data_IF_988362875780
#
_entry.id   IF_988362875780
#
_cell.length_a   1.000
_cell.length_b   1.000
_cell.length_c   1.000
_cell.angle_alpha   90.00
_cell.angle_beta   90.00
_cell.angle_gamma   90.00
#
_symmetry.space_group_name_H-M   'P 1'
#
loop_
_entity.id
_entity.type
_entity.pdbx_description
1 polymer ?
#
# COMPACT_ATOMS: atom_id res chain seq x y z
N UNK A 1 31.18 0.53 -6.95
CA UNK A 1 31.12 -0.63 -7.05
C UNK A 1 31.14 -1.94 -6.34
N UNK A 2 31.44 -1.67 -5.27
CA UNK A 2 31.86 -2.51 -3.62
C UNK A 2 29.85 -2.58 -3.51
N UNK A 3 29.44 -1.28 -3.47
CA UNK A 3 28.04 -1.68 -3.43
C UNK A 3 26.82 -1.85 -3.72
N UNK A 4 27.08 -1.92 -5.03
CA UNK A 4 26.74 -2.53 -6.29
C UNK A 4 26.82 -4.09 -6.16
N UNK A 5 27.60 -4.68 -5.84
CA UNK A 5 28.25 -6.12 -5.38
C UNK A 5 26.83 -6.48 -4.41
N UNK A 6 27.05 -5.76 -3.13
CA UNK A 6 26.56 -5.88 -1.76
C UNK A 6 24.69 -5.92 -1.93
N UNK A 7 24.13 -4.79 -2.70
CA UNK A 7 22.87 -4.29 -3.36
C UNK A 7 23.14 -4.57 -4.27
N UNK A 8 22.91 -5.66 -5.36
CA UNK A 8 22.98 -5.77 -6.61
C UNK A 8 21.12 -5.19 -7.64
N UNK A 9 20.26 -5.69 -6.50
CA UNK A 9 18.68 -5.12 -7.03
C UNK A 9 19.08 -3.00 -6.45
N UNK A 10 19.74 -2.83 -6.14
CA UNK A 10 19.69 -1.34 -6.10
C UNK A 10 20.57 -0.89 -7.19
N UNK A 11 21.64 -1.42 -7.71
CA UNK A 11 22.60 -1.32 -8.83
C UNK A 11 22.20 0.13 -10.05
N UNK A 12 21.06 -0.13 -10.49
CA UNK A 12 20.77 0.92 -11.55
C UNK A 12 20.29 2.01 -10.73
N UNK A 13 19.62 2.17 -9.30
CA UNK A 13 19.56 3.60 -8.64
C UNK A 13 20.87 3.85 -8.00
N UNK A 14 22.19 3.30 -7.72
CA UNK A 14 23.24 3.46 -7.55
C UNK A 14 24.02 4.22 -8.53
N UNK A 15 24.15 4.40 -9.82
CA UNK A 15 24.23 4.57 -11.09
C UNK A 15 23.73 5.75 -11.60
N UNK A 16 22.43 5.64 -10.66
CA UNK A 16 21.49 7.27 -11.02
C UNK A 16 21.79 8.11 -10.77
N UNK A 17 22.41 8.12 -9.20
CA UNK A 17 23.16 9.12 -7.87
C UNK A 17 23.63 9.84 -8.97
N UNK A 18 23.81 10.99 -8.48
CA UNK A 18 24.73 12.24 -9.05
C UNK A 18 25.60 12.99 -8.31
N UNK A 19 27.26 12.92 -8.18
CA UNK A 19 27.87 13.14 -7.46
C UNK A 19 27.73 15.03 -7.73
N UNK A 20 28.12 15.53 -7.00
CA UNK A 20 28.18 17.53 -6.28
C UNK A 20 28.76 17.53 -5.22
N UNK A 21 30.32 18.24 -5.73
CA UNK A 21 31.31 18.03 -5.32
C UNK A 21 31.31 19.43 -4.66
N UNK A 22 31.22 19.96 -3.57
CA UNK A 22 31.14 21.03 -2.85
C UNK A 22 32.85 21.69 -3.04
N UNK A 23 32.75 22.68 -2.55
CA UNK A 23 33.93 23.89 -2.61
C UNK A 23 34.44 23.45 -1.18
N UNK A 24 35.92 22.90 -1.43
CA UNK A 24 36.89 22.41 -0.22
C UNK A 24 36.46 23.70 0.83
N UNK A 25 36.43 23.38 1.38
CA UNK A 25 37.32 24.29 3.14
C UNK A 25 38.51 23.87 3.17
N UNK A 26 39.83 24.14 3.42
CA UNK A 26 41.34 23.80 3.21
C UNK A 26 41.58 24.47 4.32
N UNK A 27 42.56 23.81 5.20
CA UNK A 27 43.58 24.20 5.93
C UNK A 27 44.77 24.88 5.71
N UNK A 28 44.59 26.32 5.83
CA UNK A 28 45.19 27.37 5.97
C UNK A 28 46.87 27.11 5.89
N UNK A 29 47.31 25.97 7.09
CA UNK A 29 48.53 25.86 6.55
C UNK A 29 49.22 24.99 5.55
N UNK A 30 48.56 23.54 5.78
CA UNK A 30 48.72 22.50 4.83
C UNK A 30 47.86 22.40 3.50
N UNK A 31 47.19 23.20 3.26
CA UNK A 31 46.79 23.10 2.09
C UNK A 31 45.15 22.35 1.74
N UNK A 32 45.71 21.41 2.80
CA UNK A 32 44.29 20.14 2.82
C UNK A 32 43.08 20.55 2.97
N UNK A 33 42.36 19.48 2.31
CA UNK A 33 40.67 19.82 2.45
C UNK A 33 40.73 18.83 3.81
N UNK A 34 39.75 19.90 4.89
CA UNK A 34 39.48 19.53 5.95
C UNK A 34 38.17 18.72 5.94
N UNK A 35 37.48 17.61 6.88
CA UNK A 35 36.73 17.16 6.95
C UNK A 35 35.91 17.75 7.65
N UNK A 36 33.94 18.18 7.02
CA UNK A 36 33.03 18.46 7.49
C UNK A 36 32.44 17.49 8.19
N UNK A 37 32.14 17.80 9.31
CA UNK A 37 30.81 16.82 10.10
C UNK A 37 29.39 17.24 9.67
N UNK A 38 29.16 18.00 9.43
CA UNK A 38 27.86 18.11 8.98
C UNK A 38 27.60 17.58 7.44
N UNK A 39 28.23 17.56 6.91
CA UNK A 39 28.35 16.14 5.69
C UNK A 39 28.69 14.81 5.91
N UNK A 40 29.18 14.47 6.66
CA UNK A 40 29.72 13.17 6.95
C UNK A 40 28.82 11.58 6.20
N UNK A 41 27.20 12.05 6.07
CA UNK A 41 26.09 11.31 5.47
C UNK A 41 26.37 11.21 4.14
N UNK A 42 27.03 12.64 3.12
CA UNK A 42 26.99 12.61 2.30
C UNK A 42 25.22 12.98 1.81
N UNK A 43 24.61 14.25 2.19
CA UNK A 43 23.30 13.87 1.91
C UNK A 43 22.84 13.94 0.31
N UNK A 44 21.41 13.59 0.43
CA UNK A 44 21.19 13.47 -1.07
C UNK A 44 19.72 14.56 -0.59
N UNK A 45 19.75 15.19 -1.94
CA UNK A 45 18.26 16.03 -2.49
C UNK A 45 17.35 14.94 -3.06
N UNK A 46 16.12 15.99 -3.40
CA UNK A 46 14.95 15.10 -3.75
C UNK A 46 15.42 14.95 -5.62
N UNK A 47 16.26 15.68 -6.59
CA UNK A 47 16.88 15.07 -7.69
C UNK A 47 17.76 14.26 -7.89
N UNK A 48 17.99 13.34 -6.91
CA UNK A 48 19.16 12.84 -7.12
C UNK A 48 20.68 13.22 -6.82
N UNK A 49 21.03 14.09 -6.41
CA UNK A 49 21.88 14.82 -6.27
C UNK A 49 22.70 14.34 -4.88
N UNK A 50 23.72 13.90 -4.50
CA UNK A 50 24.78 13.68 -3.47
C UNK A 50 25.61 14.46 -3.26
N UNK A 51 25.68 15.41 -2.09
CA UNK A 51 26.71 15.95 -2.15
C UNK A 51 27.94 15.76 -1.23
N UNK A 52 29.11 15.76 -1.83
CA UNK A 52 30.13 15.62 -1.59
C UNK A 52 30.84 16.37 -0.89
N UNK A 53 31.32 16.96 0.15
CA UNK A 53 32.29 17.80 0.86
C UNK A 53 33.21 17.17 0.76
N UNK A 54 34.87 17.79 -0.26
CA UNK A 54 36.06 17.30 -0.13
C UNK A 54 36.74 16.23 0.16
N UNK A 55 37.16 16.95 2.16
CA UNK A 55 37.48 16.69 3.25
C UNK A 55 36.92 15.12 4.03
N UNK A 56 35.95 15.27 4.00
CA UNK A 56 34.84 14.26 4.22
C UNK A 56 34.84 13.08 3.76
N UNK A 57 34.89 13.31 2.29
CA UNK A 57 34.93 12.06 1.31
C UNK A 57 35.84 11.59 1.32
N UNK A 58 37.50 12.51 1.26
CA UNK A 58 38.69 11.42 1.12
C UNK A 58 38.59 11.16 2.80
N UNK A 59 38.39 11.37 3.72
CA UNK A 59 38.88 10.74 4.93
C UNK A 59 37.87 9.57 5.36
N UNK A 60 36.83 9.49 4.95
CA UNK A 60 35.82 8.05 4.53
C UNK A 60 36.01 6.87 4.37
N UNK A 61 36.19 5.81 4.84
CA UNK A 61 36.55 4.83 3.97
C UNK A 61 35.53 4.12 3.24
N UNK A 62 35.75 3.85 1.61
CA UNK A 62 34.89 3.45 0.85
C UNK A 62 33.45 2.27 1.36
N UNK A 63 34.00 1.64 2.12
CA UNK A 63 32.64 0.90 2.25
C UNK A 63 32.07 1.61 2.87
N UNK A 64 31.94 2.32 4.05
CA UNK A 64 31.09 3.42 4.37
C UNK A 64 30.77 4.37 3.92
N UNK A 65 31.00 4.80 2.50
CA UNK A 65 30.55 5.37 1.58
C UNK A 65 30.07 4.60 0.75
N UNK A 66 29.70 3.89 0.67
CA UNK A 66 28.98 2.69 -0.16
C UNK A 66 28.00 2.24 0.39
N UNK A 67 27.79 2.37 2.07
CA UNK A 67 26.51 2.11 2.69
C UNK A 67 25.53 3.73 2.54
N UNK A 68 26.22 4.65 2.67
CA UNK A 68 25.59 6.10 2.81
C UNK A 68 24.85 6.30 1.61
N UNK A 69 25.18 5.80 0.42
CA UNK A 69 24.51 5.82 -0.76
C UNK A 69 23.65 4.69 -1.17
N UNK A 70 23.53 3.70 -0.74
CA UNK A 70 22.45 3.02 -0.38
C UNK A 70 21.65 2.79 0.82
N UNK A 71 21.67 4.30 1.79
CA UNK A 71 20.77 4.73 2.63
C UNK A 71 20.05 5.99 2.07
N UNK A 72 20.91 6.51 1.07
CA UNK A 72 20.13 7.47 -0.06
C UNK A 72 19.11 7.58 -0.59
N UNK A 73 19.43 6.18 -1.38
CA UNK A 73 18.59 5.35 -2.18
C UNK A 73 17.54 4.98 -1.60
N UNK A 74 17.49 4.78 -0.70
CA UNK A 74 16.63 4.21 0.53
C UNK A 74 15.21 5.43 0.29
N UNK A 75 15.90 6.40 0.81
CA UNK A 75 15.27 7.72 1.15
C UNK A 75 14.67 8.15 -0.44
N UNK A 76 15.27 8.30 -1.31
CA UNK A 76 14.91 8.67 -2.66
C UNK A 76 13.56 7.46 -3.59
N UNK A 77 14.25 6.42 -3.27
CA UNK A 77 13.40 5.22 -3.73
C UNK A 77 11.96 4.94 -3.35
N UNK A 78 11.65 5.28 -2.11
CA UNK A 78 10.91 5.16 -0.92
C UNK A 78 9.94 6.78 -0.94
N UNK A 79 10.52 7.72 -1.64
CA UNK A 79 9.98 9.00 -1.91
C UNK A 79 9.67 9.55 -0.37
N UNK A 80 10.75 9.55 0.65
CA UNK A 80 10.81 9.94 2.27
C UNK A 80 10.37 11.48 2.10
N UNK A 81 10.73 12.10 1.27
CA UNK A 81 10.69 13.48 0.98
C UNK A 81 9.06 14.19 0.61
N UNK A 82 8.28 13.29 -0.19
CA UNK A 82 6.81 13.63 -0.75
C UNK A 82 6.11 13.07 0.62
N UNK A 83 6.47 11.89 1.42
CA UNK A 83 5.74 11.35 2.64
C UNK A 83 5.87 11.96 3.48
N UNK A 84 6.88 12.87 3.82
CA UNK A 84 7.11 13.39 5.54
C UNK A 84 5.89 14.69 5.53
N UNK A 85 6.04 14.56 6.75
CA UNK A 85 4.47 15.60 7.33
C UNK A 85 5.25 16.78 7.42
N UNK A 86 6.83 17.33 7.24
CA UNK A 86 7.30 18.57 7.74
C UNK A 86 6.40 19.12 6.80
N UNK A 87 5.95 20.77 7.25
CA UNK A 87 5.50 21.55 6.40
C UNK A 87 6.76 22.58 5.58
N UNK A 88 6.45 22.52 4.13
CA UNK A 88 7.32 22.86 3.13
C UNK A 88 7.66 24.26 3.95
N UNK A 89 8.81 24.50 3.86
CA UNK A 89 9.31 26.14 4.87
C UNK A 89 10.14 26.56 3.77
N UNK A 90 10.78 27.84 3.76
CA UNK A 90 11.88 28.45 3.72
C UNK A 90 13.29 27.53 3.10
N UNK A 91 14.11 28.03 2.59
CA UNK A 91 15.38 27.15 2.59
C UNK A 91 16.21 27.32 4.37
N UNK A 92 16.84 26.08 4.44
CA UNK A 92 17.28 25.87 6.25
C UNK A 92 18.46 26.47 6.41
N UNK A 93 18.90 26.79 6.99
CA UNK A 93 20.76 26.72 7.13
C UNK A 93 21.08 25.94 7.74
N UNK A 94 20.14 25.56 8.65
CA UNK A 94 20.36 24.53 9.62
C UNK A 94 20.18 22.94 8.96
N UNK A 95 21.75 22.17 8.79
CA UNK A 95 21.74 20.86 7.88
C UNK A 95 20.71 19.85 8.34
N UNK A 96 20.55 20.17 10.17
CA UNK A 96 19.77 19.09 11.16
C UNK A 96 18.21 19.61 11.58
N UNK A 97 17.97 20.69 10.93
CA UNK A 97 16.54 21.54 11.64
C UNK A 97 16.55 21.97 13.06
N UNK A 98 15.62 22.02 14.09
CA UNK A 98 15.36 22.27 15.27
C UNK A 98 15.49 21.03 16.27
N UNK A 99 16.49 20.48 17.05
CA UNK A 99 16.14 19.53 17.82
C UNK A 99 15.10 19.31 18.70
N UNK A 100 14.12 18.19 18.20
CA UNK A 100 12.85 18.09 18.85
C UNK A 100 11.36 18.05 18.11
N UNK A 101 11.86 18.99 16.98
CA UNK A 101 11.07 19.42 16.07
C UNK A 101 10.36 18.43 14.82
N UNK A 102 9.50 18.20 14.29
CA UNK A 102 8.84 17.51 13.51
C UNK A 102 9.71 17.11 12.18
N UNK A 103 10.33 17.74 11.61
CA UNK A 103 11.69 17.31 10.97
C UNK A 103 12.74 16.50 11.71
N UNK A 104 12.99 16.14 12.78
CA UNK A 104 14.06 15.92 13.46
C UNK A 104 13.55 14.16 13.31
N UNK A 105 12.21 14.28 14.37
CA UNK A 105 11.74 13.21 14.15
C UNK A 105 11.03 12.22 13.01
N UNK A 106 11.08 12.94 11.60
CA UNK A 106 10.56 12.42 10.54
C UNK A 106 12.12 12.19 10.26
N UNK A 107 12.95 12.54 10.27
CA UNK A 107 14.78 11.94 9.64
C UNK A 107 15.05 10.67 10.50
N UNK A 108 14.71 11.07 11.93
CA UNK A 108 14.78 9.34 12.43
C UNK A 108 13.61 8.37 12.27
N UNK A 109 12.72 8.96 11.74
CA UNK A 109 11.77 7.42 11.21
C UNK A 109 12.17 7.08 9.85
N UNK A 110 12.46 8.23 9.28
CA UNK A 110 12.94 7.43 7.77
C UNK A 110 14.34 7.03 7.68
N UNK A 111 15.16 7.08 8.73
CA UNK A 111 16.63 6.22 8.87
C UNK A 111 15.75 4.96 9.36
N UNK A 112 15.19 5.28 10.21
CA UNK A 112 14.90 3.36 10.97
C UNK A 112 14.19 2.98 9.65
N UNK A 113 13.49 3.53 9.02
CA UNK A 113 12.93 2.73 8.02
C UNK A 113 14.19 1.58 6.75
N UNK A 114 15.27 2.45 6.47
CA UNK A 114 16.18 2.38 6.03
C UNK A 114 16.74 1.35 5.98
N UNK A 115 17.55 1.71 7.54
CA UNK A 115 18.87 0.86 8.27
C UNK A 115 18.20 -0.40 8.84
N UNK A 116 16.68 -0.47 9.06
CA UNK A 116 16.46 -1.70 9.18
C UNK A 116 16.89 -2.41 7.84
N UNK A 117 16.78 -2.29 6.63
CA UNK A 117 16.67 -3.05 5.10
C UNK A 117 18.49 -3.17 5.00
N UNK A 118 18.98 -1.92 5.39
CA UNK A 118 20.77 -1.82 5.67
C UNK A 118 21.92 -2.90 6.57
N UNK A 119 20.97 -3.24 7.74
CA UNK A 119 21.37 -3.89 8.69
C UNK A 119 21.03 -5.36 8.32
N UNK A 120 20.10 -5.99 7.93
CA UNK A 120 19.68 -6.85 7.24
C UNK A 120 20.27 -7.62 6.04
N UNK A 121 21.40 -6.19 5.75
CA UNK A 121 22.23 -6.92 4.06
C UNK A 121 23.24 -6.88 4.81
N UNK A 122 23.77 -7.07 6.08
CA UNK A 122 25.03 -7.55 6.14
C UNK A 122 26.60 -6.20 5.83
N UNK A 123 26.16 -5.10 5.63
CA UNK A 123 26.79 -4.28 5.70
C UNK A 123 27.57 -3.78 7.22
N UNK A 124 28.94 -3.42 6.77
CA UNK A 124 29.32 -2.56 8.49
C UNK A 124 28.50 -1.38 8.60
N UNK A 125 27.79 -1.09 9.31
CA UNK A 125 26.94 0.11 9.75
C UNK A 125 28.15 0.92 10.51
N UNK A 126 27.76 2.64 9.72
CA UNK A 126 28.60 3.00 10.43
C UNK A 126 28.07 3.80 11.89
N UNK A 127 29.08 4.56 12.52
CA UNK A 127 28.88 5.28 13.90
C UNK A 127 27.70 6.01 13.94
N UNK A 128 27.02 5.62 14.66
CA UNK A 128 26.19 6.66 15.33
C UNK A 128 24.46 7.00 14.39
N UNK A 129 24.74 6.10 13.54
CA UNK A 129 23.27 5.89 12.85
C UNK A 129 22.11 5.44 13.67
N UNK A 130 20.69 5.49 12.92
CA UNK A 130 19.91 5.32 13.81
C UNK A 130 18.92 3.80 13.14
N UNK A 131 19.00 3.36 14.53
CA UNK A 131 18.08 2.01 13.58
C UNK A 131 16.90 1.38 14.62
N UNK A 132 15.74 0.84 14.31
CA UNK A 132 14.42 0.60 15.37
C UNK A 132 15.21 -0.17 16.28
N UNK A 133 16.61 -1.12 16.04
CA UNK A 133 17.38 -1.79 17.22
C UNK A 133 17.56 -0.73 18.50
N UNK A 134 18.53 0.22 17.72
CA UNK A 134 19.04 1.27 18.77
C UNK A 134 18.22 2.02 18.80
N UNK A 135 16.81 1.93 18.96
CA UNK A 135 15.63 3.24 19.57
C UNK A 135 14.95 2.24 20.52
N UNK A 136 14.89 0.84 20.24
CA UNK A 136 14.45 0.01 21.24
C UNK A 136 12.83 -0.05 20.11
N UNK A 137 12.44 -0.66 19.18
CA UNK A 137 11.36 -0.32 18.74
C UNK A 137 11.30 -1.78 17.62
N UNK A 138 10.12 -2.15 17.07
CA UNK A 138 9.73 -3.64 16.41
C UNK A 138 10.70 -3.02 14.98
N UNK A 139 10.90 -3.74 14.74
CA UNK A 139 11.25 -3.70 12.98
C UNK A 139 10.83 -4.00 12.25
N UNK A 140 10.50 -3.57 10.89
CA UNK A 140 10.37 -4.16 9.54
C UNK A 140 9.04 -2.95 9.25
N UNK A 141 9.06 -1.66 10.08
CA UNK A 141 7.94 -1.05 9.89
C UNK A 141 7.82 0.33 8.84
N UNK A 142 7.33 1.21 8.71
CA UNK A 142 7.48 2.28 7.76
C UNK A 142 7.75 3.14 8.80
N UNK A 143 8.18 4.49 7.82
CA UNK A 143 8.88 5.99 8.19
C UNK A 143 7.33 6.30 9.22
N UNK A 144 5.99 5.92 8.95
CA UNK A 144 5.22 7.45 9.39
C UNK A 144 4.37 5.90 10.91
N UNK A 145 4.47 4.74 10.61
CA UNK A 145 4.51 4.17 11.61
C UNK A 145 5.79 4.26 12.59
N UNK A 146 6.66 4.57 12.41
CA UNK A 146 8.14 4.79 13.18
C UNK A 146 7.96 6.18 13.74
N UNK A 147 7.39 7.35 13.09
CA UNK A 147 7.33 8.53 13.81
C UNK A 147 6.36 8.22 14.61
N UNK A 148 5.00 7.77 14.78
CA UNK A 148 4.12 7.46 15.79
C UNK A 148 4.33 6.32 16.68
N UNK A 149 5.60 6.18 17.12
CA UNK A 149 6.07 5.25 17.83
C UNK A 149 7.11 6.16 18.18
N UNK A 150 7.85 7.04 17.98
CA UNK A 150 8.83 8.00 18.46
C UNK A 150 7.90 9.11 19.21
N UNK A 151 6.83 9.76 18.46
CA UNK A 151 5.94 10.67 19.11
C UNK A 151 5.47 10.17 20.33
N UNK A 152 4.99 8.75 20.42
CA UNK A 152 4.97 8.07 21.77
C UNK A 152 6.08 7.99 22.92
N UNK A 153 6.99 7.70 22.59
CA UNK A 153 7.94 7.60 22.96
C UNK A 153 8.53 8.76 24.03
N UNK A 154 8.67 9.74 23.12
CA UNK A 154 9.09 10.94 23.78
C UNK A 154 7.94 11.98 24.35
N UNK A 155 6.84 11.89 23.97
CA UNK A 155 5.35 12.12 24.92
C UNK A 155 5.73 11.96 26.03
N UNK A 156 6.04 10.02 26.19
CA UNK A 156 6.70 9.61 27.54
C UNK A 156 7.75 9.86 28.17
N UNK A 157 9.13 10.10 27.25
CA UNK A 157 10.05 10.70 28.06
C UNK A 157 10.56 11.87 28.90
N UNK A 158 9.35 12.97 27.78
CA UNK A 158 8.89 14.26 28.40
C UNK A 158 9.15 14.59 30.57
N UNK A 159 8.90 13.19 30.76
CA UNK A 159 8.96 12.90 32.48
C UNK A 159 10.12 12.59 32.59
N UNK A 160 11.43 12.27 32.06
CA UNK A 160 12.97 12.03 32.93
C UNK A 160 14.00 11.35 31.87
N UNK A 161 13.60 11.26 30.75
CA UNK A 161 14.16 10.18 30.12
C UNK A 161 15.31 11.07 29.36
N UNK A 162 16.34 10.16 28.57
CA UNK A 162 17.86 10.49 27.80
C UNK A 162 17.23 11.19 26.77
N UNK A 163 17.80 12.20 26.37
CA UNK A 163 17.22 12.54 24.79
C UNK A 163 17.75 11.91 23.80
N UNK A 164 17.07 11.81 22.74
CA UNK A 164 17.58 10.56 21.32
C UNK A 164 18.55 11.30 20.70
N UNK A 165 19.71 10.54 19.85
CA UNK A 165 21.45 10.92 19.63
C UNK A 165 21.15 12.17 18.34
N UNK A 166 22.25 12.72 18.72
CA UNK A 166 22.96 13.45 17.46
C UNK A 166 22.34 13.31 16.04
N UNK A 167 21.39 14.17 15.59
CA UNK A 167 21.37 14.19 14.21
C UNK A 167 22.07 13.89 12.93
N UNK A 168 22.20 12.78 12.40
CA UNK A 168 22.88 12.94 11.15
C UNK A 168 22.09 13.16 9.83
N UNK A 169 22.37 14.32 9.16
CA UNK A 169 21.64 15.22 7.90
C UNK A 169 21.96 14.42 7.04
N UNK A 170 20.32 13.99 6.34
CA UNK A 170 20.65 13.24 5.35
C UNK A 170 19.66 13.99 3.93
N UNK A 171 19.77 15.53 4.17
CA UNK A 171 19.49 15.97 3.31
C UNK A 171 17.80 16.37 2.83
N UNK A 172 17.28 16.83 1.83
CA UNK A 172 16.04 17.20 1.33
C UNK A 172 15.45 16.06 0.91
N UNK A 173 16.39 15.03 0.37
CA UNK A 173 15.68 13.46 0.16
C UNK A 173 14.86 12.84 0.97
N UNK A 174 15.46 13.46 2.45
CA UNK A 174 14.43 12.33 3.70
C UNK A 174 13.07 13.27 3.69
N UNK A 175 13.54 14.74 4.21
CA UNK A 175 12.23 15.49 4.53
C UNK A 175 11.61 16.37 3.72
N UNK A 176 11.97 16.37 2.23
CA UNK A 176 11.75 17.55 1.35
C UNK A 176 12.32 18.88 1.77
N UNK A 177 13.32 19.02 2.66
CA UNK A 177 13.57 20.80 2.92
C UNK A 177 14.73 21.41 2.19
N UNK A 178 14.52 21.91 1.54
CA UNK A 178 15.71 22.74 0.45
C UNK A 178 16.76 23.10 1.21
N UNK A 179 18.16 22.86 1.05
CA UNK A 179 19.27 23.44 2.12
C UNK A 179 19.92 24.14 1.29
N UNK A 180 20.83 25.25 1.77
CA UNK A 180 21.57 26.09 1.03
C UNK A 180 22.83 25.59 0.32
N UNK A 181 23.33 24.28 0.41
CA UNK A 181 24.05 23.61 -0.11
C UNK A 181 23.79 23.04 -1.18
N UNK A 182 21.74 22.93 -1.83
CA UNK A 182 21.37 22.60 -2.90
C UNK A 182 21.74 23.63 -3.97
N UNK A 183 22.16 23.50 -4.83
CA UNK A 183 22.41 24.27 -5.97
C UNK A 183 21.18 24.41 -6.91
N UNK A 184 20.60 25.02 -7.69
CA UNK A 184 19.34 25.40 -8.75
C UNK A 184 19.31 24.19 -9.93
N UNK A 185 20.51 23.49 -10.27
CA UNK A 185 21.45 22.89 -11.15
C UNK A 185 21.23 21.33 -11.52
N UNK A 186 20.63 20.99 -12.10
CA UNK A 186 20.87 19.56 -12.83
C UNK A 186 20.11 18.45 -11.50
N UNK A 187 19.96 17.04 -12.26
CA UNK A 187 19.80 15.80 -11.77
C UNK A 187 18.24 15.41 -12.21
N UNK A 188 17.93 14.06 -11.85
CA UNK A 188 16.64 13.47 -12.10
C UNK A 188 15.49 14.53 -12.44
N UNK A 189 14.20 14.38 -13.52
CA UNK A 189 13.40 15.04 -13.55
C UNK A 189 12.53 13.65 -13.26
N UNK A 190 11.51 13.98 -13.02
CA UNK A 190 9.98 13.43 -12.40
C UNK A 190 9.98 12.09 -13.01
N UNK A 191 9.99 12.66 -14.79
CA UNK A 191 9.78 11.10 -15.55
C UNK A 191 10.99 10.07 -15.46
N UNK A 192 12.18 10.72 -15.14
CA UNK A 192 13.37 10.13 -15.18
C UNK A 192 13.21 9.20 -13.79
N UNK A 193 12.79 9.73 -12.85
CA UNK A 193 12.65 9.39 -11.29
C UNK A 193 11.77 8.13 -11.65
N UNK A 194 10.60 7.98 -12.68
CA UNK A 194 9.47 7.50 -12.78
C UNK A 194 10.02 6.00 -12.96
N UNK A 195 10.40 6.25 -14.36
CA UNK A 195 11.22 5.32 -15.23
C UNK A 195 12.28 4.04 -14.22
N UNK A 196 13.06 5.19 -13.55
CA UNK A 196 13.92 4.44 -12.22
C UNK A 196 13.71 3.82 -11.32
N UNK A 197 12.81 3.69 -10.83
CA UNK A 197 11.83 3.11 -10.09
C UNK A 197 11.06 2.17 -10.42
N UNK A 198 10.80 2.19 -11.34
CA UNK A 198 9.90 0.99 -12.13
C UNK A 198 10.46 -0.07 -12.02
N UNK A 199 12.30 0.56 -13.03
CA UNK A 199 13.34 -0.21 -13.46
C UNK A 199 13.87 -1.48 -12.09
N UNK A 200 14.15 -0.23 -10.62
CA UNK A 200 14.42 -0.87 -9.91
C UNK A 200 13.60 -2.38 -9.61
N UNK A 201 12.32 -1.43 -9.09
CA UNK A 201 11.42 -2.59 -8.74
C UNK A 201 11.14 -3.98 -9.25
N UNK A 202 11.24 -3.84 -11.11
CA UNK A 202 11.50 -5.19 -11.49
C UNK A 202 12.66 -5.63 -11.59
N UNK A 203 13.68 -5.50 -11.21
CA UNK A 203 15.10 -5.56 -10.85
C UNK A 203 14.75 -6.48 -9.63
N UNK A 204 14.15 -5.88 -8.64
CA UNK A 204 14.69 -6.44 -6.94
C UNK A 204 13.02 -7.51 -7.67
N UNK A 205 11.62 -7.54 -8.29
CA UNK A 205 11.10 -8.93 -8.33
C UNK A 205 12.14 -10.03 -8.81
N UNK A 206 13.14 -9.81 -10.30
CA UNK A 206 13.14 -10.75 -10.88
C UNK A 206 14.16 -11.23 -10.02
N UNK A 207 15.21 -10.85 -9.34
CA UNK A 207 16.13 -11.34 -8.25
C UNK A 207 15.70 -12.36 -7.39
N UNK A 208 14.40 -11.72 -6.66
CA UNK A 208 13.68 -12.48 -5.66
C UNK A 208 12.83 -13.78 -6.33
N UNK A 209 12.42 -13.89 -7.27
CA UNK A 209 12.24 -14.74 -8.56
C UNK A 209 13.05 -15.62 -8.36
N UNK A 210 14.76 -15.26 -8.73
CA UNK A 210 15.98 -15.82 -8.89
C UNK A 210 16.12 -16.63 -7.76
N UNK A 211 15.70 -16.46 -6.10
CA UNK A 211 16.41 -16.42 -5.42
C UNK A 211 17.44 -16.12 -4.61
N UNK A 212 17.65 -14.92 -5.11
CA UNK A 212 18.64 -13.92 -4.88
C UNK A 212 18.27 -13.03 -3.52
N UNK A 213 19.09 -13.48 -2.57
CA UNK A 213 18.30 -12.39 -1.09
C UNK A 213 18.17 -11.16 -1.43
N UNK A 214 16.72 -10.56 -1.19
CA UNK A 214 16.56 -9.20 -0.64
C UNK A 214 15.77 -8.98 0.31
N UNK A 215 16.28 -7.96 1.10
CA UNK A 215 15.87 -7.68 2.65
C UNK A 215 13.96 -7.91 2.04
N UNK A 216 13.63 -7.66 3.19
CA UNK A 216 11.64 -7.76 3.10
C UNK A 216 11.15 -6.79 2.99
N UNK A 217 11.80 -5.38 3.09
CA UNK A 217 11.07 -3.96 2.90
C UNK A 217 11.19 -3.83 1.41
N UNK A 218 12.37 -3.96 0.68
CA UNK A 218 12.40 -4.17 -0.76
C UNK A 218 11.49 -4.61 -1.22
N UNK A 219 11.02 -5.80 -1.23
CA UNK A 219 10.12 -6.75 -1.79
C UNK A 219 9.06 -6.32 -1.64
N UNK A 220 8.40 -5.46 -0.27
CA UNK A 220 7.48 -5.16 -0.26
C UNK A 220 7.23 -3.89 -0.92
N UNK A 221 8.48 -3.02 -0.99
CA UNK A 221 8.05 -2.07 -1.81
C UNK A 221 7.95 -2.22 -3.33
N UNK A 222 9.03 -3.17 -3.97
CA UNK A 222 8.73 -3.47 -5.32
C UNK A 222 7.03 -4.04 -5.41
N UNK A 223 6.97 -4.69 -5.01
CA UNK A 223 5.34 -5.38 -5.01
C UNK A 223 4.59 -4.28 -4.99
N UNK A 224 4.23 -3.65 -4.04
CA UNK A 224 3.34 -2.39 -4.00
C UNK A 224 3.85 -1.13 -5.45
N UNK A 225 4.82 -1.08 -6.12
CA UNK A 225 5.00 -0.12 -7.14
C UNK A 225 4.30 -0.60 -8.10
N UNK A 226 4.82 -2.12 -8.29
CA UNK A 226 4.45 -3.08 -9.55
C UNK A 226 3.17 -2.97 -9.40
N UNK A 227 2.85 -3.35 -8.58
CA UNK A 227 1.06 -4.12 -8.66
C UNK A 227 0.57 -2.93 -7.59
N UNK A 228 0.41 -2.03 -7.79
CA UNK A 228 -0.61 -0.98 -6.48
C UNK A 228 -1.41 -1.20 -6.64
N UNK A 229 -2.03 -1.61 -5.13
CA UNK A 229 -3.19 -2.16 -4.75
C UNK A 229 -4.15 -1.42 -5.09
N UNK A 230 -5.15 -2.16 -6.56
CA UNK A 230 -6.38 -2.22 -7.59
C UNK A 230 -7.03 -1.76 -6.70
N UNK A 231 -8.00 -0.45 -6.65
CA UNK A 231 -9.13 0.01 -6.12
C UNK A 231 -10.44 -1.07 -6.54
N UNK A 232 -10.13 -1.63 -5.50
CA UNK A 232 -11.07 -3.01 -5.75
C UNK A 232 -12.43 -2.36 -5.65
N UNK A 233 -12.51 -1.66 -5.37
CA UNK A 233 -14.10 -1.06 -5.44
C UNK A 233 -14.45 -0.39 -6.30
N UNK A 234 -13.72 0.10 -7.18
CA UNK A 234 -13.51 0.43 -8.63
C UNK A 234 -13.84 -0.65 -9.40
N UNK A 235 -13.03 -2.08 -9.66
CA UNK A 235 -13.30 -2.97 -10.36
C UNK A 235 -14.25 -3.78 -9.70
N UNK A 236 -14.35 -3.67 -8.83
CA UNK A 236 -16.40 -4.52 -7.97
C UNK A 236 -17.29 -2.95 -8.73
N UNK A 237 -17.08 -2.27 -8.66
CA UNK A 237 -18.02 -1.23 -9.00
C UNK A 237 -18.40 -2.08 -10.93
N UNK A 238 -16.96 -1.83 -11.38
CA UNK A 238 -17.03 -1.70 -12.87
C UNK A 238 -17.95 -3.16 -13.38
N UNK A 239 -17.55 -4.02 -12.41
CA UNK A 239 -18.15 -6.01 -12.55
C UNK A 239 -19.55 -5.20 -12.33
N UNK A 240 -20.01 -4.91 -11.50
CA UNK A 240 -21.48 -5.07 -10.53
C UNK A 240 -22.07 -4.32 -11.99
N UNK A 241 -21.43 -3.13 -12.54
CA UNK A 241 -22.33 -2.03 -13.71
C UNK A 241 -22.63 -3.26 -14.90
N UNK A 242 -21.12 -3.84 -14.91
CA UNK A 242 -21.15 -4.79 -16.13
C UNK A 242 -22.74 -5.88 -16.37
N UNK A 243 -22.63 -6.41 -15.02
CA UNK A 243 -23.98 -7.19 -14.88
C UNK A 243 -25.19 -6.67 -14.78
N UNK A 244 -25.34 -5.34 -14.43
CA UNK A 244 -26.31 -4.45 -14.36
C UNK A 244 -27.35 -4.42 -15.93
N UNK A 245 -25.53 -4.24 -16.66
CA UNK A 245 -26.43 -3.98 -17.97
C UNK A 245 -26.94 -4.43 -18.87
N UNK A 246 -26.33 -6.04 -18.24
CA UNK A 246 -26.97 -7.23 -18.92
C UNK A 246 -28.04 -7.56 -18.60
N UNK A 247 -28.46 -7.19 -17.38
CA UNK A 247 -29.73 -7.46 -17.05
C UNK A 247 -30.79 -6.38 -17.37
N UNK A 248 -30.64 -5.08 -17.84
CA UNK A 248 -31.32 -4.13 -18.24
C UNK A 248 -31.63 -4.37 -19.79
N UNK A 249 -30.62 -5.27 -20.66
CA UNK A 249 -31.36 -5.33 -21.35
C UNK A 249 -32.73 -6.53 -21.79
N UNK A 250 -32.82 -6.83 -20.41
CA UNK A 250 -33.98 -7.21 -20.50
C UNK A 250 -35.00 -5.96 -20.50
N UNK A 251 -35.24 -5.55 -20.95
CA UNK A 251 -36.63 -3.99 -20.77
C UNK A 251 -38.10 -5.18 -20.51
N UNK A 252 -38.67 -4.35 -19.43
CA UNK A 252 -39.57 -5.03 -18.80
C UNK A 252 -40.88 -3.73 -18.83
N UNK A 253 -41.91 -3.80 -19.13
CA UNK A 253 -43.52 -3.29 -18.96
C UNK A 253 -43.67 -3.35 -17.10
N UNK A 254 -43.75 -1.83 -16.76
CA UNK A 254 -44.71 -2.17 -15.63
C UNK A 254 -45.61 -0.77 -15.74
N UNK A 255 -47.13 -1.18 -14.92
CA UNK A 255 -48.42 -0.51 -14.96
C UNK A 255 -48.28 0.12 -13.43
N UNK A 256 -46.98 -0.25 -12.02
CA UNK A 256 -47.05 0.36 -11.15
C UNK A 256 -47.14 1.95 -10.96
N UNK A 257 -46.29 2.33 -12.50
CA UNK A 257 -46.36 3.71 -12.61
C UNK A 257 -46.12 3.80 -13.98
N UNK A 258 -47.49 3.93 -14.37
CA UNK A 258 -47.92 4.17 -15.66
C UNK A 258 -47.17 5.17 -16.71
N UNK A 259 -46.62 5.04 -17.76
CA UNK A 259 -45.82 6.52 -18.71
C UNK A 259 -46.83 7.66 -18.47
N UNK A 260 -46.50 8.37 -18.48
CA UNK A 260 -46.93 10.13 -18.36
C UNK A 260 -47.01 10.31 -20.08
N UNK A 261 -46.85 9.31 -20.55
CA UNK A 261 -46.57 9.67 -22.45
C UNK A 261 -48.44 9.52 -22.49
N UNK A 262 -49.11 10.72 -23.31
CA UNK A 262 -50.23 10.73 -24.04
C UNK A 262 -50.72 9.51 -24.68
N UNK A 263 -51.52 8.97 -24.34
CA UNK A 263 -51.52 7.37 -25.38
C UNK A 263 -53.22 7.82 -26.26
N UNK A 264 -53.42 7.51 -27.22
CA UNK A 264 -54.93 8.02 -28.20
C UNK A 264 -55.53 7.23 -27.63
N UNK A 265 -57.13 7.09 -27.33
CA UNK A 265 -57.92 6.26 -26.60
C UNK A 265 -57.79 5.87 -25.39
N UNK A 266 -57.61 6.40 -24.28
CA UNK A 266 -57.98 6.63 -22.97
C UNK A 266 -56.66 4.90 -22.42
N UNK A 267 -55.66 4.40 -23.30
CA UNK A 267 -55.33 3.38 -22.56
C UNK A 267 -54.18 4.40 -22.02
N UNK A 268 -53.89 3.49 -20.55
CA UNK A 268 -53.17 3.40 -19.90
C UNK A 268 -51.84 3.14 -20.09
N UNK A 269 -50.54 3.30 -20.88
CA UNK A 269 -48.87 3.10 -21.13
C UNK A 269 -48.35 2.21 -19.82
N UNK A 270 -47.55 1.04 -19.60
CA UNK A 270 -46.68 0.84 -19.41
C UNK A 270 -45.51 1.74 -18.96
N UNK A 271 -44.76 1.80 -18.17
CA UNK A 271 -43.50 2.36 -18.27
C UNK A 271 -42.20 1.37 -18.39
N UNK A 272 -41.29 1.27 -19.25
CA UNK A 272 -40.27 0.42 -19.28
C UNK A 272 -39.45 0.73 -18.37
N UNK A 273 -39.41 -0.38 -17.55
CA UNK A 273 -38.34 -0.17 -16.32
C UNK A 273 -36.97 -1.50 -16.80
N UNK A 274 -35.63 -0.74 -16.45
CA UNK A 274 -34.74 -1.66 -16.38
C UNK A 274 -34.47 -2.43 -15.17
N UNK A 275 -34.72 -3.71 -15.13
CA UNK A 275 -34.78 -4.29 -14.05
C UNK A 275 -33.15 -4.56 -13.18
N UNK A 276 -33.00 -3.70 -12.57
CA UNK A 276 -31.34 -3.97 -11.45
C UNK A 276 -31.20 -5.58 -11.29
N UNK A 277 -30.07 -5.67 -11.40
CA UNK A 277 -29.62 -6.74 -11.37
C UNK A 277 -29.75 -7.31 -9.87
N UNK A 278 -30.59 -8.84 -9.64
CA UNK A 278 -30.79 -9.52 -8.55
C UNK A 278 -28.65 -10.31 -8.24
N UNK A 279 -28.36 -9.76 -6.61
CA UNK A 279 -27.52 -10.04 -6.14
C UNK A 279 -27.45 -11.06 -4.95
N UNK A 280 -27.09 -12.12 -4.90
CA UNK A 280 -26.42 -12.40 -3.93
C UNK A 280 -25.06 -12.92 -3.20
N UNK A 281 -24.49 -12.00 -2.07
CA UNK A 281 -23.61 -12.18 -1.39
C UNK A 281 -23.83 -13.43 -0.36
N UNK A 282 -22.13 -14.27 -0.94
CA UNK A 282 -21.89 -15.19 0.00
C UNK A 282 -20.85 -14.54 1.23
N UNK A 283 -20.73 -14.91 2.63
CA UNK A 283 -19.75 -14.42 3.23
C UNK A 283 -19.07 -16.27 3.73
N UNK A 284 -18.12 -16.21 3.54
CA UNK A 284 -17.61 -17.28 4.30
C UNK A 284 -17.44 -16.64 6.19
N UNK A 285 -17.44 -17.74 6.86
CA UNK A 285 -17.95 -17.57 8.09
C UNK A 285 -17.11 -18.38 9.13
N UNK A 286 -15.66 -18.75 8.25
CA UNK A 286 -14.70 -19.82 8.85
C UNK A 286 -14.32 -19.12 9.59
N UNK A 287 -13.77 -20.13 10.51
CA UNK A 287 -12.44 -19.83 11.91
C UNK A 287 -11.46 -18.89 11.49
N UNK A 288 -10.82 -19.03 10.27
CA UNK A 288 -9.89 -18.65 9.40
C UNK A 288 -9.96 -16.65 9.07
N UNK A 289 -10.92 -16.08 9.20
CA UNK A 289 -11.49 -14.96 8.79
C UNK A 289 -12.32 -13.94 10.02
N UNK A 290 -11.59 -12.94 10.81
CA UNK A 290 -11.77 -12.66 11.51
C UNK A 290 -13.18 -11.43 11.50
N UNK A 291 -14.31 -11.32 12.49
CA UNK A 291 -15.42 -10.68 12.29
C UNK A 291 -15.59 -9.39 12.04
N UNK A 292 -14.14 -8.81 12.45
CA UNK A 292 -13.95 -7.34 12.09
C UNK A 292 -13.70 -6.82 11.09
N UNK A 293 -12.61 -7.83 9.63
CA UNK A 293 -12.11 -7.55 8.78
C UNK A 293 -13.50 -7.77 8.28
N UNK A 294 -14.66 -8.69 8.25
CA UNK A 294 -15.61 -9.11 7.49
C UNK A 294 -16.81 -8.11 7.54
N UNK A 295 -16.99 -7.24 8.63
CA UNK A 295 -17.94 -6.03 8.66
C UNK A 295 -17.35 -5.01 8.07
N UNK A 296 -16.26 -4.77 7.57
CA UNK A 296 -15.64 -3.60 7.07
C UNK A 296 -15.81 -3.75 5.49
N UNK A 297 -15.53 -5.43 4.84
CA UNK A 297 -15.61 -5.29 3.52
C UNK A 297 -17.33 -5.21 3.13
N UNK A 298 -18.19 -6.00 4.23
CA UNK A 298 -19.03 -5.98 3.74
C UNK A 298 -20.27 -4.20 4.09
N UNK A 299 -19.61 -3.74 4.55
CA UNK A 299 -20.08 -1.81 4.99
C UNK A 299 -19.80 -1.29 3.43
N UNK A 300 -18.44 -1.69 2.99
CA UNK A 300 -17.93 -1.03 1.65
C UNK A 300 -18.50 -1.61 0.41
N UNK A 301 -19.01 -2.96 0.63
CA UNK A 301 -19.52 -3.91 -0.47
C UNK A 301 -20.96 -3.27 -0.83
N UNK A 302 -21.60 -2.78 0.17
CA UNK A 302 -23.09 -2.59 0.54
C UNK A 302 -23.66 -1.37 0.04
N UNK A 303 -22.16 -0.42 -0.03
CA UNK A 303 -21.73 1.24 -0.21
C UNK A 303 -21.91 1.31 -2.01
N UNK A 304 -21.02 -0.13 -2.41
CA UNK A 304 -20.64 0.05 -3.79
C UNK A 304 -21.90 -0.85 -4.66
N UNK A 305 -22.93 -1.76 -4.05
CA UNK A 305 -24.24 -1.80 -4.61
C UNK A 305 -25.48 -1.72 -4.68
N UNK A 306 -25.23 -0.20 -3.51
CA UNK A 306 -26.29 0.97 -3.22
C UNK A 306 -26.12 1.92 -4.16
N UNK A 307 -24.58 2.50 -4.67
CA UNK A 307 -24.57 3.32 -5.76
C UNK A 307 -24.54 2.48 -7.13
N UNK A 308 -24.57 1.48 -7.06
CA UNK A 308 -24.29 1.19 -8.74
C UNK A 308 -26.24 0.77 -9.34
N UNK A 309 -27.00 -0.15 -8.27
CA UNK A 309 -28.06 -0.58 -8.56
C UNK A 309 -29.56 0.90 -7.44
N UNK A 310 -29.02 1.53 -6.82
CA UNK A 310 -30.12 2.44 -6.02
C UNK A 310 -30.90 2.00 -4.54
N UNK A 311 -31.20 2.97 -3.85
CA UNK A 311 -31.57 2.88 -2.52
C UNK A 311 -32.27 2.26 -2.40
N UNK A 312 -33.37 1.18 -2.75
CA UNK A 312 -34.28 0.84 -2.68
C UNK A 312 -34.07 -1.13 -2.36
N UNK A 313 -33.16 -1.50 -2.85
CA UNK A 313 -32.41 -2.85 -3.04
C UNK A 313 -32.40 -3.56 -1.81
N UNK A 314 -32.78 -4.74 -1.93
CA UNK A 314 -32.66 -5.61 -0.73
C UNK A 314 -31.07 -6.64 -1.26
N UNK A 315 -30.34 -6.56 0.19
CA UNK A 315 -29.16 -7.33 -0.50
C UNK A 315 -29.80 -9.20 0.61
N UNK A 316 -29.42 -10.01 -0.53
CA UNK A 316 -29.52 -11.24 -0.20
C UNK A 316 -27.98 -12.01 0.10
N UNK A 317 -27.57 -12.24 1.85
CA UNK A 317 -26.46 -12.61 1.97
C UNK A 317 -26.56 -14.01 2.28
N UNK A 318 -25.83 -14.70 2.30
CA UNK A 318 -25.64 -16.41 3.04
C UNK A 318 -24.63 -16.35 3.67
N UNK A 319 -24.73 -16.64 4.56
CA UNK A 319 -23.02 -17.07 5.50
C UNK A 319 -23.14 -18.73 5.25
N UNK A 320 -21.45 -18.68 5.34
CA UNK A 320 -21.25 -20.34 4.44
C UNK A 320 -20.29 -20.45 5.37
N UNK A 321 -20.18 -21.79 5.87
CA UNK A 321 -19.31 -22.34 6.92
C UNK A 321 -19.15 -24.18 5.71
N UNK A 322 -19.51 -24.96 6.48
CA UNK A 322 -19.27 -26.43 6.21
C UNK A 322 -20.80 -26.46 5.46
N UNK A 323 -21.86 -25.49 6.04
CA UNK A 323 -23.36 -26.17 5.06
C UNK A 323 -23.87 -24.03 5.24
N UNK A 324 -24.65 -24.09 3.86
CA UNK A 324 -25.23 -23.13 3.54
C UNK A 324 -26.20 -22.59 4.75
N UNK A 325 -25.81 -21.48 5.55
CA UNK A 325 -26.61 -20.98 6.77
C UNK A 325 -28.66 -20.19 5.68
N UNK A 326 -29.57 -20.57 6.58
CA UNK A 326 -30.56 -19.45 5.94
C UNK A 326 -29.93 -18.07 5.46
N UNK A 327 -30.92 -18.02 4.24
CA UNK A 327 -30.54 -16.61 3.71
C UNK A 327 -31.14 -15.22 4.38
N UNK A 328 -30.17 -14.10 4.67
CA UNK A 328 -30.80 -12.90 5.25
C UNK A 328 -30.98 -11.74 4.47
N UNK A 329 -31.96 -11.26 4.29
CA UNK A 329 -32.68 -10.26 3.39
C UNK A 329 -32.65 -8.87 4.18
N UNK A 330 -31.67 -8.32 4.10
CA UNK A 330 -30.79 -7.00 4.41
C UNK A 330 -31.27 -5.85 3.57
N UNK A 331 -31.57 -4.83 4.27
CA UNK A 331 -31.30 -3.32 3.52
C UNK A 331 -29.87 -2.32 4.07
N UNK A 332 -29.46 -2.69 5.33
CA UNK A 332 -28.26 -2.08 5.78
C UNK A 332 -27.39 -3.51 6.22
N UNK A 333 -25.86 -3.11 6.46
CA UNK A 333 -24.98 -3.59 6.41
C UNK A 333 -24.85 -4.16 8.29
N UNK A 334 -25.76 -3.52 8.83
CA UNK A 334 -25.58 -3.57 10.39
C UNK A 334 -26.63 -4.52 10.88
N UNK A 335 -28.11 -5.32 9.88
CA UNK A 335 -28.74 -5.98 10.27
C UNK A 335 -28.19 -7.11 9.76
N UNK A 336 -27.07 -7.45 9.14
CA UNK A 336 -26.53 -8.73 8.92
C UNK A 336 -25.85 -9.64 10.10
N UNK A 337 -26.56 -10.82 10.23
CA UNK A 337 -26.29 -11.88 11.27
C UNK A 337 -25.11 -12.23 10.97
N UNK A 338 -23.71 -12.38 11.41
CA UNK A 338 -22.84 -13.33 11.16
C UNK A 338 -23.01 -14.55 11.70
N UNK A 339 -23.24 -15.68 11.16
CA UNK A 339 -23.86 -16.99 11.37
C UNK A 339 -22.49 -17.79 10.68
N UNK A 340 -21.74 -18.97 11.86
CA UNK A 340 -21.10 -20.39 11.28
C UNK A 340 -19.88 -20.30 12.97
N UNK A 341 -18.96 -20.48 12.00
CA UNK A 341 -17.63 -20.88 12.93
C UNK A 341 -17.14 -21.95 12.51
N UNK A 342 -17.01 -23.08 11.66
CA UNK A 342 -16.72 -23.97 11.31
C UNK A 342 -16.00 -24.10 10.20
N UNK A 343 -15.46 -25.04 9.44
CA UNK A 343 -14.41 -25.18 8.24
C UNK A 343 -15.28 -24.84 7.24
N UNK A 344 -15.50 -24.58 5.95
CA UNK A 344 -15.18 -23.97 4.72
C UNK A 344 -15.84 -24.90 3.61
N UNK A 345 -17.15 -24.97 3.04
CA UNK A 345 -17.38 -25.53 1.84
C UNK A 345 -18.43 -24.46 0.90
N UNK A 346 -17.77 -23.81 0.00
CA UNK A 346 -18.39 -22.40 -0.92
C UNK A 346 -18.99 -23.49 -1.98
N UNK A 347 -19.02 -25.03 -2.03
CA UNK A 347 -20.24 -25.69 -2.84
C UNK A 347 -21.62 -25.45 -2.18
N UNK A 348 -21.48 -25.70 -0.78
CA UNK A 348 -23.15 -25.13 -0.42
C UNK A 348 -23.26 -24.17 -0.53
N UNK A 349 -22.36 -23.15 -0.20
CA UNK A 349 -22.86 -21.49 -0.56
C UNK A 349 -23.61 -21.07 -1.90
N UNK A 350 -22.72 -21.70 -3.06
CA UNK A 350 -22.83 -21.50 -4.22
C UNK A 350 -24.72 -22.23 -4.80
N UNK A 351 -24.31 -23.71 -4.33
CA UNK A 351 -25.51 -24.13 -4.83
C UNK A 351 -27.00 -23.42 -3.64
N UNK A 352 -26.98 -23.11 -2.71
CA UNK A 352 -27.96 -22.38 -1.94
C UNK A 352 -28.38 -20.94 -2.46
N UNK A 353 -27.17 -19.92 -2.84
CA UNK A 353 -27.10 -18.85 -3.89
C UNK A 353 -28.44 -19.16 -5.15
N UNK A 354 -27.84 -20.11 -5.86
CA UNK A 354 -28.91 -20.67 -7.18
C UNK A 354 -29.44 -21.10 -7.08
N UNK A 355 -30.28 -21.78 -5.85
CA UNK A 355 -32.05 -22.21 -5.37
C UNK A 355 -32.70 -21.11 -5.03
N UNK A 356 -32.14 -19.72 -4.86
CA UNK A 356 -32.86 -18.45 -4.64
C UNK A 356 -34.36 -18.58 -5.91
N UNK A 357 -35.33 -18.21 -4.94
CA UNK A 357 -36.23 -17.72 -6.21
C UNK A 357 -36.57 -15.90 -5.95
N UNK A 358 -36.35 -15.32 -7.11
CA UNK A 358 -35.94 -14.85 -8.25
C UNK A 358 -34.30 -15.68 -8.08
N UNK A 359 -33.97 -16.43 -9.20
CA UNK A 359 -32.46 -16.57 -8.98
C UNK A 359 -31.67 -15.47 -9.44
N UNK A 360 -30.59 -15.19 -8.43
CA UNK A 360 -29.34 -14.11 -8.82
C UNK A 360 -29.02 -14.18 -10.37
N UNK A 361 -28.77 -12.77 -10.58
CA UNK A 361 -27.98 -12.49 -12.07
C UNK A 361 -26.61 -11.90 -11.67
N UNK A 362 -26.27 -11.84 -10.41
CA UNK A 362 -24.64 -12.14 -10.24
C UNK A 362 -24.41 -12.66 -8.61
N UNK A 363 -23.48 -13.48 -8.12
CA UNK A 363 -22.48 -13.82 -7.30
C UNK A 363 -21.54 -13.06 -6.79
N UNK A 364 -21.43 -12.82 -5.53
CA UNK A 364 -20.66 -12.33 -4.78
C UNK A 364 -19.93 -12.69 -3.36
N UNK A 365 -18.33 -13.18 -3.54
CA UNK A 365 -18.38 -14.31 -2.24
C UNK A 365 -16.77 -13.69 -1.97
N UNK A 366 -17.38 -13.89 -0.16
CA UNK A 366 -16.21 -13.05 0.45
C UNK A 366 -15.64 -14.51 1.14
N UNK A 367 -13.91 -14.50 0.67
CA UNK A 367 -13.47 -15.70 1.58
C UNK A 367 -11.95 -15.78 1.76
N UNK A 368 -11.47 -16.38 1.94
CA UNK A 368 -9.48 -16.19 2.40
C UNK A 368 -9.31 -17.02 0.86
N UNK A 369 -10.42 -18.05 0.16
CA UNK A 369 -9.80 -19.03 -1.07
C UNK A 369 -9.88 -20.04 -0.24
N UNK A 370 -9.85 -20.68 1.06
CA UNK A 370 -9.22 -21.74 1.45
C UNK A 370 -10.67 -23.09 1.62
N UNK A 371 -11.20 -23.30 0.32
CA UNK A 371 -12.22 -24.04 0.44
C UNK A 371 -12.24 -24.71 -0.68
N UNK A 372 -12.81 -25.90 -0.99
CA UNK A 372 -13.95 -26.92 -1.93
C UNK A 372 -14.17 -25.80 -3.04
N UNK A 373 -14.04 -25.87 -4.08
CA UNK A 373 -14.70 -24.82 -5.31
C UNK A 373 -15.66 -25.82 -6.08
N UNK A 374 -16.37 -25.48 -6.34
CA UNK A 374 -17.75 -26.09 -8.01
C UNK A 374 -16.76 -26.56 -8.74
N UNK A 375 -16.59 -28.15 -9.23
CA UNK A 375 -15.67 -28.17 -10.43
C UNK A 375 -16.19 -28.02 -11.75
N UNK A 376 -17.61 -27.66 -11.54
CA UNK A 376 -18.25 -26.57 -12.95
C UNK A 376 -18.66 -25.35 -12.83
N UNK A 377 -18.39 -24.64 -13.71
CA UNK A 377 -18.87 -22.94 -13.55
C UNK A 377 -20.29 -22.82 -13.58
N UNK A 378 -20.71 -22.13 -12.70
CA UNK A 378 -22.39 -22.04 -12.21
C UNK A 378 -22.80 -21.26 -13.49
N UNK A 379 -24.32 -21.76 -13.70
CA UNK A 379 -24.63 -20.66 -14.66
C UNK A 379 -24.46 -19.15 -14.52
N UNK A 380 -24.28 -18.57 -13.33
CA UNK A 380 -24.46 -17.42 -13.36
C UNK A 380 -22.98 -16.83 -12.84
N UNK A 381 -22.79 -15.64 -13.71
CA UNK A 381 -21.44 -15.02 -12.70
C UNK A 381 -21.21 -15.36 -11.54
N UNK A 382 -19.51 -15.58 -11.56
CA UNK A 382 -19.18 -15.29 -9.33
C UNK A 382 -17.85 -14.49 -9.53
N UNK A 383 -18.46 -13.62 -8.99
CA UNK A 383 -17.10 -13.01 -8.30
C UNK A 383 -16.86 -12.89 -6.85
N UNK A 384 -15.33 -13.49 -7.19
CA UNK A 384 -14.78 -14.25 -5.66
C UNK A 384 -13.69 -12.23 -4.94
N UNK A 385 -14.63 -12.31 -3.53
CA UNK A 385 -13.52 -11.43 -3.27
C UNK A 385 -12.66 -12.02 -1.94
N UNK A 386 -11.26 -12.55 -2.51
CA UNK A 386 -10.23 -12.73 -1.56
C UNK A 386 -9.59 -11.70 -0.34
N UNK A 387 -10.07 -12.29 0.54
CA UNK A 387 -9.56 -11.36 1.51
C UNK A 387 -8.16 -11.80 1.81
N UNK A 388 -7.20 -10.66 2.15
CA UNK A 388 -5.69 -11.22 2.08
C UNK A 388 -5.30 -11.51 3.43
N UNK A 389 -5.64 -13.17 3.83
CA UNK A 389 -5.14 -13.28 5.36
C UNK A 389 -3.40 -13.28 4.77
N UNK A 390 -2.87 -13.23 5.94
CA UNK A 390 -1.06 -13.71 5.90
C UNK A 390 -0.89 -15.17 5.47
N UNK A 391 -0.84 -14.86 4.06
CA UNK A 391 -0.80 -16.20 3.32
C UNK A 391 0.31 -17.19 3.56
N UNK A 392 0.60 -17.89 4.62
CA UNK A 392 1.90 -18.71 4.79
C UNK A 392 2.20 -19.16 2.76
N UNK A 393 4.06 -19.06 3.16
CA UNK A 393 4.18 -19.18 1.70
C UNK A 393 3.73 -20.88 1.27
N UNK A 394 3.01 -20.92 0.34
CA UNK A 394 2.78 -22.47 -0.28
C UNK A 394 1.40 -23.01 0.20
N UNK A 395 0.18 -22.51 0.82
CA UNK A 395 -0.92 -22.76 1.01
C UNK A 395 -1.67 -22.56 -0.65
N UNK A 396 -1.81 -23.39 -1.70
CA UNK A 396 -2.01 -23.29 -2.78
C UNK A 396 -3.63 -24.02 -2.49
N UNK A 397 -4.78 -23.13 -2.91
CA UNK A 397 -6.13 -23.13 -3.70
C UNK A 397 -6.22 -22.20 -4.55
N UNK A 398 -5.54 -22.27 -5.67
CA UNK A 398 -6.26 -21.09 -6.56
C UNK A 398 -7.39 -20.67 -7.02
N UNK A 399 -7.86 -19.64 -6.71
CA UNK A 399 -9.01 -19.57 -7.28
C UNK A 399 -9.71 -20.01 -8.43
N UNK A 400 -10.95 -20.60 -8.63
CA UNK A 400 -10.97 -21.30 -9.91
C UNK A 400 -11.34 -20.38 -11.36
N UNK A 401 -10.60 -21.05 -12.12
CA UNK A 401 -10.38 -20.43 -13.72
C UNK A 401 -11.96 -19.88 -14.26
N UNK A 402 -12.91 -20.47 -13.75
CA UNK A 402 -14.44 -19.87 -14.30
C UNK A 402 -14.33 -18.30 -13.56
N UNK A 403 -14.49 -18.14 -12.12
CA UNK A 403 -14.80 -17.16 -11.70
C UNK A 403 -13.64 -16.11 -11.73
N UNK A 404 -14.13 -14.62 -11.63
CA UNK A 404 -13.30 -13.37 -11.57
C UNK A 404 -13.10 -13.35 -9.98
N UNK A 405 -11.55 -13.21 -9.53
CA UNK A 405 -10.65 -12.73 -8.53
C UNK A 405 -10.51 -11.75 -8.06
N UNK A 406 -10.86 -11.02 -7.17
CA UNK A 406 -10.42 -9.51 -6.90
C UNK A 406 -9.69 -9.74 -5.53
N UNK A 407 -8.47 -9.51 -5.35
CA UNK A 407 -7.90 -9.06 -4.22
C UNK A 407 -8.15 -7.53 -2.86
N UNK A 408 -8.79 -8.34 -2.08
CA UNK A 408 -9.19 -7.61 -0.94
C UNK A 408 -8.12 -6.93 0.14
N UNK A 409 -7.97 -6.14 0.50
CA UNK A 409 -6.65 -5.75 1.86
C UNK A 409 -6.90 -6.55 2.71
N UNK A 410 -5.60 -6.84 3.70
CA UNK A 410 -5.99 -7.23 4.87
C UNK A 410 -6.85 -6.64 6.26
N UNK A 411 -6.78 -5.26 5.65
CA UNK A 411 -7.32 -4.72 6.61
C UNK A 411 -8.67 -3.56 5.88
N UNK A 412 -9.73 -3.39 6.14
CA UNK A 412 -10.84 -2.65 5.81
C UNK A 412 -10.37 -1.20 6.40
N UNK A 413 -9.63 -0.15 5.57
CA UNK A 413 -9.36 0.62 5.63
C UNK A 413 -10.86 1.40 5.80
N UNK A 414 -11.20 2.17 6.70
CA UNK A 414 -12.59 3.27 6.72
C UNK A 414 -12.16 4.47 5.63
N UNK A 415 -13.00 4.29 4.62
CA UNK A 415 -12.54 5.53 3.52
C UNK A 415 -12.72 6.92 4.22
N UNK A 416 -11.69 7.66 3.91
CA UNK A 416 -12.08 9.66 3.54
C UNK A 416 -13.33 9.56 3.07
N UNK A 417 -14.35 9.81 3.73
CA UNK A 417 -15.44 10.40 3.19
C UNK A 417 -15.11 11.81 2.12
N UNK A 418 -15.35 12.65 1.27
CA UNK A 418 -14.91 13.15 0.59
C UNK A 418 -15.59 14.83 0.95
#
# INVERSE_FOLDING_TARGET
>A
MQAAARAPYLASALFALRPVVLEPYLDEVTGEPVPDAEFRAFPADTRWNVHLDPGTALATPTSEIGWWLLHHIGHLVRRHAARSPVPAGGPTTHVTGETGGLAHRWNQAADAEVNDDLEASGLTTPDGVISPRALGLPERRMAEEYLSLIEIIDSAHRRGGRALTELIDCGGAADGIEHSYEGSGGGLGDVERDILELAVARDIEARAAARTPVPGGWRRWAGERLHPAVDWRAELGAFIRRGAHRAAGRVDFSYSRPSRRPAAGGVVMPAMVAPAPGIALIVDTSGSVTHAVLTGFLTEITAILTRATGPRRRLRVICCDLHAHPVQTVRRTEDIKLLGGGGTDLREGIAAALALRPRPDLILVLTDGQTPWPESRPPVPVVIGLVAGDLSPGAETPSPNWAHSIALPATATQGNRP
#
